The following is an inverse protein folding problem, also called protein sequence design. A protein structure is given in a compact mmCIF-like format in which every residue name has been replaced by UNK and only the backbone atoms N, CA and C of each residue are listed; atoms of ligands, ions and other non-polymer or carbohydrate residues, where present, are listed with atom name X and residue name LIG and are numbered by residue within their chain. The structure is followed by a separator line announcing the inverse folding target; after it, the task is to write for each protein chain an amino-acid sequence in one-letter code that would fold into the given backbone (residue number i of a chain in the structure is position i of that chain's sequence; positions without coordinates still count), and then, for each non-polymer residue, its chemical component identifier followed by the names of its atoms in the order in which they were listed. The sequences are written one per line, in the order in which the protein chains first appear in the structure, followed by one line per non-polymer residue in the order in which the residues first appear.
data_IF_785912581363
#
_entry.id   IF_785912581363
#
_cell.length_a   1.000
_cell.length_b   1.000
_cell.length_c   1.000
_cell.angle_alpha   90.00
_cell.angle_beta   90.00
_cell.angle_gamma   90.00
#
_symmetry.space_group_name_H-M   'P 1'
#
loop_
_entity.id
_entity.type
_entity.pdbx_description
1 polymer ?
#
# COMPACT_ATOMS: atom_id res chain seq x y z
N UNK A 1 -31.14 -13.49 43.11
CA UNK A 1 -30.30 -11.93 42.95
C UNK A 1 -30.28 -12.26 41.63
N UNK A 2 -31.02 -11.20 41.03
CA UNK A 2 -30.68 -10.54 39.64
C UNK A 2 -29.50 -9.35 39.40
N UNK A 3 -28.56 -9.70 38.72
CA UNK A 3 -27.62 -9.04 38.87
C UNK A 3 -28.06 -8.43 37.74
N UNK A 4 -28.11 -6.91 37.41
CA UNK A 4 -28.21 -5.60 36.47
C UNK A 4 -27.04 -5.62 36.18
N UNK A 5 -27.00 -5.51 34.45
CA UNK A 5 -25.64 -5.40 33.88
C UNK A 5 -25.47 -3.59 33.64
N UNK A 6 -24.52 -3.25 34.09
CA UNK A 6 -23.80 -2.07 33.89
C UNK A 6 -24.29 -1.64 32.63
N UNK A 7 -24.85 -0.67 32.46
CA UNK A 7 -24.99 0.10 31.46
C UNK A 7 -23.53 0.74 30.10
N UNK A 8 -23.10 0.33 29.64
CA UNK A 8 -22.14 0.80 28.59
C UNK A 8 -22.79 1.97 28.03
N UNK A 9 -21.68 3.05 28.75
CA UNK A 9 -21.75 4.28 28.60
C UNK A 9 -21.67 4.82 26.61
N UNK A 10 -22.03 4.95 25.81
CA UNK A 10 -21.98 5.25 24.45
C UNK A 10 -21.15 6.60 24.40
N UNK A 11 -20.48 6.15 23.41
CA UNK A 11 -19.00 6.30 23.18
C UNK A 11 -19.61 7.79 22.47
N UNK A 12 -19.37 8.88 22.67
CA UNK A 12 -19.65 10.43 22.39
C UNK A 12 -19.40 10.08 20.72
N UNK A 13 -19.70 10.84 20.21
CA UNK A 13 -19.75 10.56 18.24
C UNK A 13 -18.73 11.32 18.06
N UNK A 14 -17.98 12.19 18.89
CA UNK A 14 -16.65 12.94 18.83
C UNK A 14 -15.46 12.65 19.63
N UNK A 15 -15.60 11.19 20.33
CA UNK A 15 -14.47 10.76 20.86
C UNK A 15 -13.31 10.38 19.80
N UNK A 16 -11.86 11.08 20.42
CA UNK A 16 -10.27 10.49 19.11
C UNK A 16 -10.43 9.50 19.35
N UNK A 17 -10.14 8.38 18.24
CA UNK A 17 -9.28 7.37 18.24
C UNK A 17 -8.29 7.91 17.80
N UNK A 18 -7.28 7.39 18.83
CA UNK A 18 -5.77 7.19 18.74
C UNK A 18 -5.18 5.86 17.99
N UNK A 19 -4.13 6.58 17.13
CA UNK A 19 -3.36 5.46 16.34
C UNK A 19 -2.16 5.34 17.45
N UNK A 20 -2.72 4.01 17.65
CA UNK A 20 -1.01 3.80 18.77
C UNK A 20 -0.18 2.65 18.41
N UNK A 21 0.33 2.03 17.31
CA UNK A 21 1.28 1.69 16.40
C UNK A 21 0.84 1.11 14.94
N UNK A 22 1.95 1.27 14.17
CA UNK A 22 1.86 1.23 12.91
C UNK A 22 3.07 0.52 12.40
N UNK A 23 3.20 -0.36 10.95
CA UNK A 23 3.84 -1.45 10.04
C UNK A 23 3.45 -1.53 8.73
N UNK A 24 4.56 -1.12 8.19
CA UNK A 24 4.21 -1.35 6.25
C UNK A 24 5.18 -2.46 6.24
N UNK A 25 4.98 -2.67 4.78
CA UNK A 25 5.78 -2.93 3.58
C UNK A 25 4.84 -2.00 2.47
N UNK A 26 6.74 -1.59 2.11
CA UNK A 26 5.97 -0.62 0.62
C UNK A 26 7.12 -1.07 -0.63
N UNK A 27 6.80 -0.49 -1.61
CA UNK A 27 7.65 -0.38 -2.80
C UNK A 27 9.35 0.43 -2.31
N UNK A 28 10.28 -0.05 -3.31
CA UNK A 28 11.33 0.44 -3.00
C UNK A 28 12.03 0.14 -2.06
N UNK A 29 11.77 -1.35 -1.32
CA UNK A 29 12.44 -2.35 -0.31
C UNK A 29 12.01 -1.94 1.01
N UNK A 30 10.93 -0.76 0.88
CA UNK A 30 10.64 -0.16 2.50
C UNK A 30 10.20 -1.28 3.27
N UNK A 31 10.48 -1.63 4.52
CA UNK A 31 10.20 -2.45 5.67
C UNK A 31 10.16 -1.88 7.11
N UNK A 32 10.26 -0.77 7.01
CA UNK A 32 9.70 0.09 8.49
C UNK A 32 8.77 1.35 7.93
N UNK A 33 8.12 1.89 9.21
CA UNK A 33 8.07 3.47 9.20
C UNK A 33 9.25 4.61 9.35
N UNK A 34 10.09 4.37 9.39
CA UNK A 34 11.24 4.83 9.28
C UNK A 34 11.66 5.14 7.86
N UNK A 35 12.23 3.65 7.22
CA UNK A 35 12.29 3.87 6.19
C UNK A 35 11.39 4.65 5.24
N UNK A 36 9.83 4.10 5.27
CA UNK A 36 8.90 5.04 4.58
C UNK A 36 9.28 6.35 4.87
N UNK A 37 9.90 7.24 5.89
CA UNK A 37 9.41 7.76 6.52
C UNK A 37 11.19 8.77 5.54
N UNK A 38 12.21 7.97 5.67
CA UNK A 38 13.21 8.50 4.85
C UNK A 38 13.07 8.78 3.27
N UNK A 39 12.10 7.68 2.52
CA UNK A 39 12.34 8.03 1.27
C UNK A 39 11.41 9.01 0.71
N UNK A 40 10.41 9.61 1.79
CA UNK A 40 9.36 10.62 1.74
C UNK A 40 10.12 12.16 1.38
N UNK A 41 11.19 12.13 2.51
CA UNK A 41 11.82 12.93 2.85
C UNK A 41 12.90 13.55 2.17
N UNK A 42 13.67 12.21 0.80
CA UNK A 42 14.56 12.40 0.13
C UNK A 42 13.69 12.78 -1.42
N UNK A 43 12.47 12.69 -1.47
CA UNK A 43 11.98 12.83 -2.54
C UNK A 43 12.06 11.00 -3.29
N UNK A 44 12.16 10.43 -2.82
CA UNK A 44 12.33 9.43 -3.81
C UNK A 44 11.52 8.53 -4.77
N UNK A 45 12.02 7.87 -5.75
CA UNK A 45 10.89 7.45 -6.60
C UNK A 45 10.97 5.98 -6.32
N UNK A 46 9.85 5.02 -5.51
CA UNK A 46 9.84 3.31 -5.64
C UNK A 46 9.17 3.14 -6.86
N UNK A 47 9.13 3.91 -8.16
CA UNK A 47 8.23 2.77 -9.55
C UNK A 47 9.78 2.58 -10.11
N UNK A 48 9.77 1.56 -10.67
CA UNK A 48 10.93 0.70 -11.24
C UNK A 48 10.04 -0.04 -12.41
N UNK A 49 11.13 -1.10 -13.00
CA UNK A 49 10.67 -1.54 -14.46
C UNK A 49 10.20 -2.90 -13.45
N UNK A 50 9.19 -3.86 -14.27
CA UNK A 50 8.00 -4.64 -13.80
C UNK A 50 9.39 -6.03 -13.43
N UNK A 51 8.92 -6.54 -12.12
CA UNK A 51 9.56 -7.40 -11.97
C UNK A 51 9.87 -8.76 -12.75
N UNK A 52 11.04 -9.48 -12.94
CA UNK A 52 11.49 -10.26 -13.64
C UNK A 52 11.08 -11.62 -13.31
N UNK A 53 11.16 -12.09 -12.01
CA UNK A 53 11.28 -13.11 -10.97
C UNK A 53 9.37 -13.36 -10.53
N UNK A 54 8.13 -12.98 -11.64
CA UNK A 54 6.90 -12.82 -11.12
C UNK A 54 6.09 -14.43 -11.89
N UNK A 55 6.91 -15.01 -13.56
CA UNK A 55 6.86 -15.65 -14.32
C UNK A 55 6.18 -15.04 -15.47
N UNK A 56 6.19 -13.58 -15.56
CA UNK A 56 5.03 -13.01 -16.33
C UNK A 56 6.07 -12.43 -17.56
N UNK A 57 5.36 -13.12 -18.59
CA UNK A 57 5.50 -12.56 -20.32
C UNK A 57 5.46 -11.24 -20.21
N UNK A 58 6.42 -10.57 -19.80
CA UNK A 58 6.14 -8.84 -20.04
C UNK A 58 6.88 -8.24 -21.29
N UNK A 59 6.88 -9.14 -22.65
CA UNK A 59 7.28 -8.72 -23.81
C UNK A 59 5.88 -8.83 -24.16
N UNK A 60 5.08 -9.93 -24.22
CA UNK A 60 3.67 -10.16 -24.76
C UNK A 60 3.44 -9.36 -23.68
N UNK A 61 3.24 -8.70 -22.91
CA UNK A 61 2.21 -7.73 -22.13
C UNK A 61 2.04 -6.48 -22.47
N UNK A 62 2.96 -5.55 -23.14
CA UNK A 62 3.64 -4.55 -23.31
C UNK A 62 3.12 -4.23 -24.51
N UNK A 63 2.60 -3.21 -25.14
CA UNK A 63 1.93 -2.19 -26.24
C UNK A 63 2.08 -0.76 -26.09
N UNK A 64 2.50 0.08 -26.95
CA UNK A 64 2.57 1.75 -26.98
C UNK A 64 1.09 1.92 -27.62
N UNK A 65 0.44 1.52 -28.17
CA UNK A 65 -0.90 1.40 -28.46
C UNK A 65 -1.76 0.93 -27.16
N UNK A 66 -2.61 2.39 -26.64
CA UNK A 66 -3.16 2.35 -25.63
C UNK A 66 -4.95 1.59 -26.34
N UNK A 67 -4.93 1.70 -27.36
CA UNK A 67 -6.71 1.13 -27.97
C UNK A 67 -6.58 -0.26 -28.16
N UNK A 68 -4.95 -0.94 -28.17
CA UNK A 68 -4.68 -2.41 -28.26
C UNK A 68 -4.89 -3.19 -26.94
N UNK A 69 -6.07 -3.85 -26.98
CA UNK A 69 -6.99 -4.91 -25.96
C UNK A 69 -5.69 -6.06 -25.66
N UNK A 70 -6.04 -6.44 -24.02
CA UNK A 70 -5.20 -7.14 -23.49
C UNK A 70 -3.84 -6.74 -23.23
N UNK A 71 -3.39 -5.55 -23.47
CA UNK A 71 -1.77 -5.07 -23.28
C UNK A 71 -2.17 -3.91 -22.35
N UNK A 72 -0.87 -3.55 -21.72
CA UNK A 72 -0.56 -2.57 -21.32
C UNK A 72 1.00 -1.58 -22.00
N UNK A 73 0.12 -0.21 -21.99
CA UNK A 73 0.92 0.90 -21.94
C UNK A 73 2.31 0.97 -21.65
N UNK A 74 2.31 1.04 -20.26
CA UNK A 74 3.19 1.29 -19.12
C UNK A 74 4.46 -0.37 -18.95
N UNK A 75 5.39 0.16 -18.96
CA UNK A 75 6.83 -0.86 -17.96
C UNK A 75 6.80 -1.04 -16.62
N UNK A 76 6.28 -0.07 -16.29
CA UNK A 76 6.87 0.75 -14.80
C UNK A 76 5.58 0.56 -13.80
N UNK A 77 5.88 0.03 -12.39
CA UNK A 77 4.83 0.20 -11.37
C UNK A 77 6.16 0.09 -10.14
N UNK A 78 5.51 -0.02 -8.84
CA UNK A 78 5.58 -0.20 -7.83
C UNK A 78 5.39 -1.15 -7.11
N UNK A 79 6.21 -2.35 -6.91
CA UNK A 79 5.97 -3.66 -6.55
C UNK A 79 6.64 -4.11 -4.80
N UNK A 80 6.58 -5.03 -4.49
CA UNK A 80 7.18 -5.45 -2.92
C UNK A 80 8.26 -6.75 -3.40
#
# INVERSE_FOLDING_TARGET
EITVPVPVAAAADDEPIAIVAMSCRFPGGVRSREELWQLLMAGGDAVLDFPTDRGWDLDGLFDPDPDQLGKIYTRKGAFL
#
